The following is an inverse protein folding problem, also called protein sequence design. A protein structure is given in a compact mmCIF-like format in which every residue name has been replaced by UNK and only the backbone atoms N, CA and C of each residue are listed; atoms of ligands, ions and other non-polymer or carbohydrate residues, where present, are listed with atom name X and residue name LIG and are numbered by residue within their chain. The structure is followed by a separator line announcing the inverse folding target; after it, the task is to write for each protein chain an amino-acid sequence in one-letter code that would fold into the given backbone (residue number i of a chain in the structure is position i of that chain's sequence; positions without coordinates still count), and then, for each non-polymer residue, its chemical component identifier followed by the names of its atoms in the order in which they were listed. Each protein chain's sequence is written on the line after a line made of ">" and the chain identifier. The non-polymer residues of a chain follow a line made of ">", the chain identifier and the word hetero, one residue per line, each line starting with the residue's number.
data_IF_525291998411
#
_entry.id   IF_525291998411
#
_cell.length_a   1.000
_cell.length_b   1.000
_cell.length_c   1.000
_cell.angle_alpha   90.00
_cell.angle_beta   90.00
_cell.angle_gamma   90.00
#
_symmetry.space_group_name_H-M   'P 1'
#
loop_
_entity.id
_entity.type
_entity.pdbx_description
1 polymer ?
#
# COMPACT_ATOMS: atom_id res chain seq x y z
N UNK A 1 53.65 0.23 -12.17
CA UNK A 1 52.02 0.30 -12.75
C UNK A 1 50.86 0.15 -11.55
N UNK A 2 50.57 0.90 -11.63
CA UNK A 2 49.65 1.82 -10.53
C UNK A 2 48.17 1.27 -11.02
N UNK A 3 47.43 0.33 -11.09
CA UNK A 3 46.06 -0.12 -11.47
C UNK A 3 45.47 0.66 -10.63
N UNK A 4 44.46 1.24 -11.09
CA UNK A 4 43.62 2.55 -10.57
C UNK A 4 41.95 1.52 -10.32
N UNK A 5 41.59 1.44 -9.24
CA UNK A 5 40.17 0.68 -9.02
C UNK A 5 39.47 1.61 -9.67
N UNK A 6 38.58 1.80 -9.86
CA UNK A 6 37.29 2.36 -10.60
C UNK A 6 36.15 1.79 -9.24
N UNK A 7 35.77 2.75 -8.46
CA UNK A 7 34.70 1.94 -7.52
C UNK A 7 33.48 2.74 -8.25
N UNK A 8 32.97 1.75 -8.56
CA UNK A 8 31.85 2.44 -9.37
C UNK A 8 30.29 2.68 -7.95
N UNK A 9 30.59 3.85 -7.72
CA UNK A 9 29.37 4.23 -6.52
C UNK A 9 27.55 4.18 -7.37
N UNK A 10 26.82 2.66 -6.85
CA UNK A 10 25.67 2.79 -6.93
C UNK A 10 24.61 3.48 -6.33
N UNK A 11 24.25 4.74 -6.95
CA UNK A 11 23.06 5.67 -6.52
C UNK A 11 22.00 4.50 -6.18
N UNK A 12 21.53 3.92 -4.93
CA UNK A 12 20.35 3.34 -4.85
C UNK A 12 18.93 4.94 -4.80
N UNK A 13 18.45 5.17 -5.39
CA UNK A 13 17.22 5.85 -5.31
C UNK A 13 16.04 5.34 -3.85
N UNK A 14 16.26 6.32 -2.93
CA UNK A 14 15.46 6.60 -2.03
C UNK A 14 14.10 5.91 -1.92
N UNK A 15 13.62 4.62 -2.02
CA UNK A 15 12.41 4.27 -1.91
C UNK A 15 11.22 5.45 -0.86
N UNK A 16 10.16 5.99 -1.23
CA UNK A 16 9.54 7.13 -0.38
C UNK A 16 8.98 6.05 0.29
N UNK A 17 8.74 5.86 1.58
CA UNK A 17 8.18 5.92 2.57
C UNK A 17 6.94 6.16 2.77
N UNK A 18 5.64 5.29 2.31
CA UNK A 18 3.71 5.57 2.17
C UNK A 18 3.56 5.24 3.48
N UNK A 19 2.62 6.43 4.03
CA UNK A 19 1.67 6.08 5.16
C UNK A 19 0.70 5.26 5.33
N UNK A 20 0.90 4.03 7.03
CA UNK A 20 0.69 2.86 7.23
C UNK A 20 0.09 3.64 8.63
N UNK A 21 -1.36 3.66 8.33
CA UNK A 21 -1.93 4.32 9.69
C UNK A 21 -3.33 3.10 10.66
N UNK A 22 -3.41 3.01 11.57
CA UNK A 22 -4.66 2.55 11.98
C UNK A 22 -5.83 3.16 11.18
N UNK A 23 -7.10 2.16 11.44
CA UNK A 23 -8.13 2.68 10.29
C UNK A 23 -9.16 3.48 11.48
N UNK A 24 -8.92 4.85 10.64
CA UNK A 24 -10.19 5.45 11.04
C UNK A 24 -10.86 5.96 9.95
N UNK A 25 -11.07 7.40 9.99
CA UNK A 25 -11.97 8.00 9.42
C UNK A 25 -12.50 7.70 7.65
N UNK A 26 -11.24 7.05 7.05
CA UNK A 26 -10.96 6.44 6.05
C UNK A 26 -11.88 4.99 5.72
N UNK A 27 -11.71 4.62 6.97
CA UNK A 27 -12.13 2.72 6.43
C UNK A 27 -13.56 2.80 6.80
N UNK A 28 -14.19 3.44 6.07
CA UNK A 28 -15.70 3.12 6.45
C UNK A 28 -16.59 2.14 5.30
N UNK A 29 -17.24 1.56 5.50
CA UNK A 29 -18.01 0.80 4.57
C UNK A 29 -18.61 1.61 3.36
N UNK A 30 -18.95 2.19 3.57
CA UNK A 30 -19.44 3.49 2.40
C UNK A 30 -18.35 3.92 1.50
N UNK A 31 -16.91 3.76 2.19
CA UNK A 31 -16.26 4.05 1.40
C UNK A 31 -15.29 3.43 0.53
N UNK A 32 -15.51 2.18 1.14
CA UNK A 32 -15.39 0.64 -0.38
C UNK A 32 -15.63 0.93 -1.44
N UNK A 33 -15.25 1.16 -2.58
CA UNK A 33 -15.21 1.26 -3.54
C UNK A 33 -16.38 0.11 -4.35
N UNK A 34 -16.82 0.63 -5.28
CA UNK A 34 -17.83 -0.09 -6.26
C UNK A 34 -17.75 -0.50 -7.57
N UNK A 35 -18.05 -2.11 -7.70
CA UNK A 35 -18.43 -2.76 -7.22
C UNK A 35 -17.77 -3.79 -6.22
N UNK A 36 -17.95 -3.97 -4.87
CA UNK A 36 -17.34 -4.62 -3.83
C UNK A 36 -16.18 -5.87 -4.19
N UNK A 37 -16.94 -6.41 -5.35
CA UNK A 37 -16.74 -8.21 -5.55
C UNK A 37 -14.92 -7.78 -6.66
N UNK A 38 -15.48 -6.60 -7.57
CA UNK A 38 -14.37 -6.34 -8.20
C UNK A 38 -13.22 -5.74 -7.34
N UNK A 39 -13.77 -4.83 -6.18
CA UNK A 39 -12.60 -3.30 -5.59
C UNK A 39 -12.05 -4.37 -3.94
N UNK A 40 -12.11 -5.51 -3.98
CA UNK A 40 -11.87 -6.19 -2.69
C UNK A 40 -11.25 -8.06 -3.09
N UNK A 41 -10.13 -8.35 -2.50
CA UNK A 41 -9.29 -9.59 -2.81
C UNK A 41 -8.92 -10.17 -1.56
N UNK A 42 -9.35 -11.62 -1.21
CA UNK A 42 -8.60 -12.40 0.07
C UNK A 42 -7.10 -13.07 0.03
N UNK A 43 -6.92 -12.99 0.13
CA UNK A 43 -5.55 -14.16 0.50
C UNK A 43 -5.34 -14.75 1.65
N UNK A 44 -4.18 -15.99 1.49
CA UNK A 44 -4.39 -16.67 2.86
C UNK A 44 -5.17 -17.25 3.50
N UNK A 45 -6.01 -18.21 2.63
CA UNK A 45 -7.20 -19.02 2.63
C UNK A 45 -8.66 -17.88 3.90
N UNK A 46 -8.35 -16.43 2.93
CA UNK A 46 -9.60 -15.80 3.71
C UNK A 46 -8.87 -14.30 4.84
N UNK A 47 -7.58 -15.53 5.53
CA UNK A 47 -7.41 -14.21 6.66
C UNK A 47 -7.03 -12.94 6.85
N UNK A 48 -6.71 -12.67 5.55
CA UNK A 48 -6.11 -11.15 4.75
C UNK A 48 -7.03 -10.95 3.86
N UNK A 49 -7.60 -9.65 3.97
CA UNK A 49 -8.38 -8.94 3.00
C UNK A 49 -8.02 -7.50 2.87
N UNK A 50 -7.38 -6.82 1.42
CA UNK A 50 -7.28 -6.20 0.72
C UNK A 50 -8.56 -5.63 0.16
N UNK A 51 -8.66 -3.74 0.09
CA UNK A 51 -10.04 -3.55 -0.50
C UNK A 51 -9.63 -1.80 -0.73
N UNK A 52 -9.92 -1.51 -2.12
CA UNK A 52 -9.58 0.08 -2.29
C UNK A 52 -10.83 0.86 -1.50
N UNK A 53 -10.75 1.85 -1.01
CA UNK A 53 -11.39 2.69 -0.52
C UNK A 53 -11.27 4.09 -1.53
N UNK A 54 -12.28 4.51 -1.45
CA UNK A 54 -12.66 6.20 -2.16
C UNK A 54 -13.64 6.65 -0.95
N UNK A 55 -12.57 7.82 -0.75
CA UNK A 55 -12.81 9.13 0.73
C UNK A 55 -13.27 10.01 -0.09
N UNK A 56 -13.91 9.89 -1.56
CA UNK A 56 -14.47 11.61 -2.52
C UNK A 56 -13.55 12.65 -2.26
N UNK A 57 -13.24 13.12 -1.22
CA UNK A 57 -12.22 13.70 -0.62
C UNK A 57 -10.99 13.63 0.39
N UNK A 58 -9.53 14.25 0.04
CA UNK A 58 -9.81 15.17 -1.17
C UNK A 58 -9.58 14.49 -2.45
N UNK A 59 -10.13 15.55 -3.58
CA UNK A 59 -10.37 14.18 -4.53
C UNK A 59 -9.13 13.99 -5.46
N UNK A 60 -7.69 15.08 -5.39
CA UNK A 60 -6.59 14.77 -5.79
C UNK A 60 -6.18 13.51 -4.63
N UNK A 61 -6.62 13.17 -3.48
CA UNK A 61 -6.26 12.08 -3.44
C UNK A 61 -7.24 11.31 -2.28
N UNK A 62 -8.42 11.11 -2.75
CA UNK A 62 -9.14 9.91 -1.86
C UNK A 62 -9.11 8.51 -2.07
N UNK A 63 -8.18 8.11 -2.59
CA UNK A 63 -7.96 6.48 -2.24
C UNK A 63 -7.16 5.69 -2.17
N UNK A 64 -7.26 5.05 -0.90
CA UNK A 64 -6.49 4.20 -0.12
C UNK A 64 -6.45 3.13 -0.37
N UNK A 65 -5.27 2.39 0.45
CA UNK A 65 -5.89 0.88 0.02
C UNK A 65 -6.22 0.31 1.53
N UNK A 66 -6.99 -0.53 1.69
CA UNK A 66 -7.41 -1.04 3.33
C UNK A 66 -6.62 -2.51 3.32
N UNK A 67 -6.32 -2.72 4.49
CA UNK A 67 -5.65 -3.62 4.77
C UNK A 67 -6.18 -4.84 5.84
N UNK A 68 -7.23 -5.65 5.87
CA UNK A 68 -7.58 -6.44 7.42
C UNK A 68 -6.61 -7.73 7.11
N UNK A 69 -5.81 -7.51 8.53
CA UNK A 69 -4.93 -9.11 8.51
C UNK A 69 -5.35 -9.40 9.81
N UNK A 70 -4.48 -10.67 10.28
CA UNK A 70 -3.87 -11.09 11.56
C UNK A 70 -2.65 -10.02 11.50
N UNK A 71 -2.25 -9.70 12.98
CA UNK A 71 -2.67 -10.74 14.33
C UNK A 71 -4.36 -10.68 14.76
N UNK A 72 -4.72 -11.40 14.93
CA UNK A 72 -6.04 -11.42 15.86
C UNK A 72 -6.09 -10.59 17.43
N UNK A 73 -6.92 -9.64 17.65
CA UNK A 73 -7.12 -9.43 18.90
C UNK A 73 -8.04 -10.66 19.78
N UNK A 74 -7.91 -10.12 21.00
CA UNK A 74 -8.58 -11.25 22.16
C UNK A 74 -9.79 -11.26 21.84
N UNK A 75 -10.96 -10.49 21.04
CA UNK A 75 -12.14 -10.27 21.02
C UNK A 75 -12.14 -11.38 19.39
N UNK A 76 -10.98 -11.81 18.85
CA UNK A 76 -11.14 -12.22 17.24
C UNK A 76 -11.39 -11.30 16.10
N UNK A 77 -10.95 -9.84 16.36
CA UNK A 77 -10.63 -9.02 15.42
C UNK A 77 -9.62 -8.56 14.23
N UNK A 78 -9.54 -8.55 13.60
CA UNK A 78 -8.29 -8.32 12.91
C UNK A 78 -7.82 -6.82 13.05
N UNK A 79 -6.74 -7.24 12.74
CA UNK A 79 -6.35 -5.85 12.80
C UNK A 79 -6.23 -5.22 11.38
N UNK A 80 -7.15 -3.97 11.54
CA UNK A 80 -7.28 -2.96 10.47
C UNK A 80 -6.32 -1.74 9.50
N UNK A 81 -5.51 -1.44 8.78
CA UNK A 81 -4.97 -0.46 8.70
C UNK A 81 -5.25 0.14 7.11
N UNK A 82 -4.58 1.17 6.27
CA UNK A 82 -4.83 1.87 5.78
C UNK A 82 -3.47 2.17 5.07
N UNK A 83 -3.27 2.43 4.03
CA UNK A 83 -2.10 3.23 3.10
C UNK A 83 -2.42 3.79 2.46
N UNK A 84 -2.12 5.30 2.48
CA UNK A 84 -2.03 6.10 1.60
C UNK A 84 -0.98 6.86 1.17
N UNK A 85 -0.73 7.82 0.70
CA UNK A 85 0.63 8.83 -0.44
C UNK A 85 1.32 8.79 1.10
N UNK A 86 0.12 10.05 2.25
CA UNK A 86 1.05 10.74 3.16
C UNK A 86 0.23 12.16 3.62
N UNK A 87 0.23 12.32 4.68
CA UNK A 87 0.13 13.59 5.00
C UNK A 87 -1.44 13.59 5.64
N UNK A 88 -2.20 12.35 5.72
CA UNK A 88 -3.29 11.94 5.68
C UNK A 88 -4.52 12.09 4.40
N UNK A 89 -3.24 12.02 2.79
CA UNK A 89 -3.81 11.44 2.02
C UNK A 89 -4.07 10.79 1.32
N UNK A 90 -4.97 10.04 0.49
CA UNK A 90 -4.51 9.07 -0.12
C UNK A 90 -3.79 9.18 -1.73
N UNK A 91 -4.24 7.71 -2.67
CA UNK A 91 -3.63 8.03 -3.74
C UNK A 91 -4.80 8.93 -4.91
N UNK A 92 -4.35 9.58 -5.75
CA UNK A 92 -5.18 10.22 -6.95
C UNK A 92 -5.97 9.06 -8.04
N UNK A 93 -5.02 7.67 -7.50
CA UNK A 93 -6.19 6.57 -8.22
C UNK A 93 -5.21 5.64 -7.88
N UNK A 94 -5.95 4.08 -7.84
CA UNK A 94 -5.41 2.88 -7.58
C UNK A 94 -5.94 1.73 -8.76
N UNK A 95 -4.57 1.37 -9.23
CA UNK A 95 -5.19 0.45 -10.56
C UNK A 95 -5.54 -1.26 -9.75
N UNK A 96 -6.40 -1.29 -9.52
CA UNK A 96 -6.54 -2.51 -8.09
C UNK A 96 -6.59 -3.61 -9.00
N UNK A 97 -7.14 -3.61 -10.42
CA UNK A 97 -7.47 -4.90 -11.29
C UNK A 97 -5.82 -5.28 -11.46
N UNK A 98 -4.54 -4.52 -11.46
CA UNK A 98 -3.32 -4.58 -11.38
C UNK A 98 -2.76 -4.91 -10.15
N UNK A 99 -3.32 -5.45 -9.26
CA UNK A 99 -2.93 -5.88 -8.08
C UNK A 99 -2.16 -7.17 -8.10
N UNK A 100 -1.33 -7.51 -7.87
CA UNK A 100 -0.37 -8.44 -7.53
C UNK A 100 0.12 -8.88 -6.34
N UNK A 101 0.23 -10.44 -6.18
CA UNK A 101 0.85 -10.83 -4.57
C UNK A 101 1.47 -12.17 -4.71
N UNK A 102 2.64 -12.15 -3.69
CA UNK A 102 3.74 -13.12 -3.84
C UNK A 102 3.65 -13.12 -2.07
N UNK A 103 4.22 -14.23 -2.04
CA UNK A 103 4.58 -15.04 -0.61
C UNK A 103 6.12 -15.16 -0.47
N UNK A 104 7.17 -14.66 0.61
CA UNK A 104 8.27 -15.08 0.99
C UNK A 104 8.26 -15.44 2.34
N UNK A 105 8.86 -17.06 2.47
CA UNK A 105 8.75 -16.79 4.12
C UNK A 105 9.50 -16.20 4.92
N UNK A 106 10.42 -15.46 4.63
CA UNK A 106 11.23 -14.77 5.43
C UNK A 106 10.81 -13.09 5.45
N UNK A 107 9.49 -12.88 4.54
CA UNK A 107 9.02 -11.44 4.84
C UNK A 107 7.59 -11.55 5.41
N UNK A 108 6.65 -12.89 4.50
CA UNK A 108 5.69 -12.40 4.21
C UNK A 108 4.65 -12.50 3.37
N UNK A 109 3.83 -12.06 3.30
CA UNK A 109 3.21 -11.64 2.18
C UNK A 109 3.65 -10.13 1.05
N UNK A 110 4.00 -10.23 -0.10
CA UNK A 110 4.41 -9.10 -1.13
C UNK A 110 3.10 -8.88 -1.89
N UNK A 111 2.99 -7.57 -1.62
CA UNK A 111 1.82 -6.92 -2.42
C UNK A 111 2.33 -5.54 -3.64
N UNK A 112 2.16 -5.66 -5.16
CA UNK A 112 2.14 -4.60 -5.87
C UNK A 112 1.03 -4.15 -6.42
N UNK A 113 1.08 -2.91 -6.73
CA UNK A 113 -0.36 -1.96 -7.57
C UNK A 113 -0.02 -1.12 -8.11
N UNK A 114 -0.44 -0.42 -9.17
CA UNK A 114 -0.31 0.73 -9.61
C UNK A 114 -1.29 2.09 -9.26
N UNK A 115 -0.19 2.84 -9.24
CA UNK A 115 -0.97 3.90 -8.34
C UNK A 115 -0.79 5.18 -9.18
N UNK A 116 -1.59 5.85 -9.20
CA UNK A 116 -1.54 7.34 -9.28
C UNK A 116 -1.61 8.28 -7.80
N UNK A 117 -0.89 9.17 -8.13
CA UNK A 117 -0.38 10.11 -7.14
C UNK A 117 -0.30 12.30 -7.61
N UNK A 118 -0.53 13.09 -6.62
CA UNK A 118 -0.39 14.11 -6.81
C UNK A 118 0.77 14.71 -6.51
N UNK A 119 1.74 14.84 -7.41
CA UNK A 119 2.87 15.40 -7.32
C UNK A 119 3.32 16.99 -6.88
N UNK A 120 3.24 17.34 -5.46
CA UNK A 120 3.46 18.45 -5.41
C UNK A 120 4.55 19.43 -5.93
N UNK A 121 5.58 18.74 -6.67
CA UNK A 121 6.92 19.49 -6.77
C UNK A 121 6.89 19.68 -8.59
N UNK A 122 5.89 19.10 -9.11
CA UNK A 122 5.72 18.85 -10.42
C UNK A 122 4.39 19.94 -10.32
N UNK A 123 3.37 20.13 -9.79
CA UNK A 123 2.08 20.17 -9.35
C UNK A 123 1.43 19.44 -11.14
N UNK A 124 1.32 18.29 -10.46
CA UNK A 124 0.82 17.44 -11.60
C UNK A 124 0.72 16.03 -10.95
N UNK A 125 -0.42 15.34 -11.68
CA UNK A 125 0.01 14.08 -11.39
C UNK A 125 0.74 12.66 -12.17
N UNK A 126 1.72 11.85 -11.31
CA UNK A 126 2.96 11.15 -11.17
C UNK A 126 2.14 9.53 -11.39
N UNK A 127 2.62 8.73 -11.89
CA UNK A 127 1.74 7.32 -11.41
C UNK A 127 3.29 6.33 -11.10
N UNK A 128 3.00 5.52 -10.66
CA UNK A 128 4.18 4.70 -9.43
C UNK A 128 3.24 3.21 -9.39
N UNK A 129 4.51 2.48 -8.62
CA UNK A 129 3.98 1.23 -8.24
C UNK A 129 3.80 1.31 -6.32
N UNK A 130 2.82 1.26 -5.99
CA UNK A 130 2.94 0.85 -4.60
C UNK A 130 3.13 -0.81 -4.24
N UNK A 131 4.54 -0.86 -3.73
CA UNK A 131 4.58 -2.26 -3.16
C UNK A 131 4.84 -2.05 -1.50
N UNK A 132 4.30 -3.55 -0.78
CA UNK A 132 4.08 -3.52 0.19
C UNK A 132 3.87 -4.98 0.77
N UNK A 133 4.56 -5.15 2.01
CA UNK A 133 4.39 -6.30 2.89
C UNK A 133 3.71 -6.73 4.15
N UNK A 134 3.59 -7.73 4.30
CA UNK A 134 2.77 -7.68 5.19
C UNK A 134 3.14 -9.05 6.21
N UNK A 135 3.70 -9.14 7.30
CA UNK A 135 4.21 -10.16 8.02
C UNK A 135 2.94 -10.32 9.01
N UNK A 136 2.14 -11.59 8.53
CA UNK A 136 1.06 -11.83 8.90
C UNK A 136 1.04 -12.37 11.03
N UNK A 137 2.46 -12.35 11.09
CA UNK A 137 2.77 -12.79 13.00
C UNK A 137 3.17 -11.81 13.32
N UNK A 138 3.01 -10.93 12.95
CA UNK A 138 3.10 -9.80 14.03
C UNK A 138 2.44 -8.28 13.57
N UNK A 139 1.88 -8.71 12.02
CA UNK A 139 1.26 -7.47 11.31
C UNK A 139 1.60 -6.03 11.22
N UNK A 140 2.81 -6.26 10.94
CA UNK A 140 4.05 -5.19 10.83
C UNK A 140 3.88 -5.05 9.18
N UNK A 141 3.66 -3.46 8.54
CA UNK A 141 3.16 -3.59 7.17
C UNK A 141 4.49 -2.54 6.83
N UNK A 142 5.12 -2.28 5.99
CA UNK A 142 6.17 -1.63 5.21
C UNK A 142 5.69 -1.32 4.03
N UNK A 143 5.42 0.20 3.66
CA UNK A 143 4.98 0.23 2.33
C UNK A 143 5.60 1.59 1.59
N UNK A 144 5.84 1.59 0.27
CA UNK A 144 7.06 1.63 -0.65
C UNK A 144 6.51 2.30 -1.94
N UNK A 145 6.74 3.32 -2.18
CA UNK A 145 6.55 3.89 -3.86
C UNK A 145 7.60 3.94 -4.76
N UNK A 146 7.47 2.87 -6.18
CA UNK A 146 8.83 3.25 -6.69
C UNK A 146 8.26 3.67 -8.15
#
# INVERSE_FOLDING_TARGET
>A
MIRTLLFAMTFATPALAQEVVECDWQARADAIYEPWEEFSRTFANGDVRLAMLDTIEPAAGSFHMLVLSPPYDELGGRQCRTIGFGGGAGFSGIGFEGLVAEYNPAIGLIFGVPVQYYDGELADFASGNLLFTLNQADGTIEAFLE
#
